data_IF_025468626549
#
_entry.id   IF_025468626549
#
_cell.length_a   1.000
_cell.length_b   1.000
_cell.length_c   1.000
_cell.angle_alpha   90.00
_cell.angle_beta   90.00
_cell.angle_gamma   90.00
#
_symmetry.space_group_name_H-M   'P 1'
#
loop_
_entity.id
_entity.type
_entity.pdbx_description
1 polymer ?
#
# COMPACT_ATOMS: atom_id res chain seq x y z
N UNK A 1 -37.83 -9.68 -15.81
CA UNK A 1 -37.83 -9.36 -14.60
C UNK A 1 -36.83 -7.38 -15.15
N UNK A 2 -37.59 -6.38 -14.71
CA UNK A 2 -36.48 -5.57 -15.13
C UNK A 2 -35.75 -5.85 -13.94
N UNK A 3 -34.19 -5.15 -14.05
CA UNK A 3 -33.13 -5.20 -12.95
C UNK A 3 -33.49 -4.09 -11.80
N UNK A 4 -33.77 -4.47 -10.70
CA UNK A 4 -33.85 -3.48 -9.03
C UNK A 4 -32.71 -2.64 -8.90
N UNK A 5 -32.60 -1.58 -9.58
CA UNK A 5 -31.58 -0.54 -9.45
C UNK A 5 -32.00 0.62 -7.96
N UNK A 6 -31.10 0.66 -6.98
CA UNK A 6 -30.88 1.71 -6.46
C UNK A 6 -31.96 3.08 -6.76
N UNK A 7 -32.43 3.44 -5.58
CA UNK A 7 -33.00 4.78 -5.76
C UNK A 7 -31.67 6.10 -5.63
N UNK A 8 -32.27 7.21 -5.70
CA UNK A 8 -31.03 8.53 -6.33
C UNK A 8 -30.07 8.01 -4.54
N UNK A 9 -31.18 8.25 -4.06
CA UNK A 9 -30.48 8.74 -2.22
C UNK A 9 -29.99 7.25 -1.76
N UNK A 10 -29.83 6.12 -1.91
CA UNK A 10 -29.47 4.85 -1.37
C UNK A 10 -28.21 4.88 -2.43
N UNK A 11 -28.49 4.81 -3.73
CA UNK A 11 -26.95 5.34 -4.13
C UNK A 11 -25.80 6.00 -4.19
N UNK A 12 -26.20 7.43 -3.55
CA UNK A 12 -25.65 8.37 -2.64
C UNK A 12 -25.13 8.03 -1.45
N UNK A 13 -25.98 7.13 -0.50
CA UNK A 13 -25.96 6.68 0.36
C UNK A 13 -24.62 5.57 0.45
N UNK A 14 -24.57 5.23 -0.57
CA UNK A 14 -23.63 4.19 -0.60
C UNK A 14 -21.83 4.60 -1.36
N UNK A 15 -22.25 5.82 -1.37
CA UNK A 15 -20.55 6.64 -1.79
C UNK A 15 -19.53 6.02 -1.15
N UNK A 16 -19.49 6.66 -0.08
CA UNK A 16 -18.90 6.31 1.53
C UNK A 16 -18.00 4.79 0.80
N UNK A 17 -18.83 4.01 1.50
CA UNK A 17 -18.66 2.67 1.41
C UNK A 17 -17.85 2.08 -0.23
N UNK A 18 -18.11 2.29 -1.47
CA UNK A 18 -17.72 2.17 -2.40
C UNK A 18 -16.21 2.71 -2.58
N UNK A 19 -16.36 4.06 -2.15
CA UNK A 19 -14.26 4.08 -2.28
C UNK A 19 -13.48 3.79 -1.46
N UNK A 20 -14.09 3.25 -0.06
CA UNK A 20 -13.33 2.15 0.47
C UNK A 20 -13.21 0.94 0.24
N UNK A 21 -14.17 0.40 -0.19
CA UNK A 21 -13.80 -0.97 -0.99
C UNK A 21 -13.01 -0.74 -1.99
N UNK A 22 -13.04 -0.03 -3.18
CA UNK A 22 -12.73 -0.21 -4.64
C UNK A 22 -11.32 -0.14 -4.85
N UNK A 23 -10.34 0.81 -3.54
CA UNK A 23 -9.08 0.63 -3.41
C UNK A 23 -8.69 1.14 -2.18
N UNK A 24 -7.67 0.52 -1.54
CA UNK A 24 -7.28 1.11 0.03
C UNK A 24 -6.21 2.19 -0.31
N UNK A 25 -6.35 2.55 0.97
CA UNK A 25 -5.73 3.91 1.08
C UNK A 25 -3.84 4.02 0.83
N UNK A 26 -3.41 2.64 1.24
CA UNK A 26 -1.70 3.03 0.50
C UNK A 26 -1.62 3.05 -1.00
N UNK A 27 -3.17 2.47 -2.01
CA UNK A 27 -3.04 2.74 -2.90
C UNK A 27 -3.36 4.04 -4.06
N UNK A 28 -3.54 4.86 -3.12
CA UNK A 28 -4.08 6.35 -3.36
C UNK A 28 -3.11 7.05 -3.30
N UNK A 29 -1.44 6.73 -2.86
CA UNK A 29 -0.89 7.89 -2.62
C UNK A 29 0.55 6.88 -3.67
N UNK A 30 1.91 7.81 -4.07
CA UNK A 30 2.63 7.39 -4.78
C UNK A 30 3.67 5.84 -3.71
N UNK A 31 4.32 5.26 -4.71
CA UNK A 31 5.40 4.23 -3.82
C UNK A 31 6.33 4.75 -4.33
N UNK A 32 6.68 5.97 -4.37
CA UNK A 32 8.16 6.46 -4.95
C UNK A 32 8.70 6.89 -3.47
N UNK A 33 9.34 6.46 -2.80
CA UNK A 33 10.99 7.26 -1.86
C UNK A 33 10.50 8.27 -1.72
N UNK A 34 10.87 8.63 -2.72
CA UNK A 34 11.41 10.55 -2.96
C UNK A 34 9.87 11.34 -3.01
N UNK A 35 8.97 11.14 -2.52
CA UNK A 35 7.35 11.66 -2.29
C UNK A 35 7.67 11.53 -0.88
N UNK A 36 8.52 11.04 0.23
CA UNK A 36 8.25 10.52 1.52
C UNK A 36 9.14 10.37 2.59
N UNK A 37 10.71 10.82 1.89
CA UNK A 37 11.65 11.20 2.61
C UNK A 37 12.66 12.48 1.67
N UNK A 38 13.02 13.33 2.31
CA UNK A 38 13.71 13.94 1.57
C UNK A 38 15.05 13.22 1.59
N UNK A 39 15.87 13.91 0.50
CA UNK A 39 17.35 13.80 -0.06
C UNK A 39 18.45 13.19 0.68
N UNK A 40 18.21 13.74 2.19
CA UNK A 40 19.30 13.79 3.23
C UNK A 40 18.77 12.82 4.22
N UNK A 41 17.55 12.40 4.25
CA UNK A 41 16.90 11.74 4.71
C UNK A 41 16.69 10.16 3.96
N UNK A 42 16.62 10.43 2.91
CA UNK A 42 17.45 9.01 2.25
C UNK A 42 18.44 8.36 2.10
N UNK A 43 20.12 9.47 2.17
CA UNK A 43 20.96 8.89 2.42
C UNK A 43 21.14 9.03 4.08
N UNK A 44 20.45 9.12 4.48
CA UNK A 44 20.25 8.79 6.49
C UNK A 44 19.96 7.49 6.01
N UNK A 45 18.52 7.10 5.49
CA UNK A 45 18.55 5.94 5.51
C UNK A 45 19.27 4.79 5.16
N UNK A 46 19.75 5.11 4.03
CA UNK A 46 20.71 3.75 3.23
C UNK A 46 21.77 3.60 3.93
N UNK A 47 22.64 4.94 4.64
CA UNK A 47 23.68 4.82 5.72
C UNK A 47 23.19 4.20 6.89
N UNK A 48 22.32 4.41 7.32
CA UNK A 48 21.87 3.78 9.01
C UNK A 48 21.42 2.12 8.45
N UNK A 49 21.00 1.81 7.85
CA UNK A 49 20.98 0.56 6.85
C UNK A 49 21.86 -0.40 6.62
N UNK A 50 22.65 0.01 5.86
CA UNK A 50 23.80 -0.30 5.81
C UNK A 50 25.06 -0.57 6.94
N UNK A 51 25.14 0.11 8.01
CA UNK A 51 25.73 -0.08 9.36
C UNK A 51 25.25 -0.72 9.74
N UNK A 52 23.55 -1.09 10.18
CA UNK A 52 23.13 -2.11 10.88
C UNK A 52 23.33 -3.61 10.29
N UNK A 53 23.12 -3.44 9.17
CA UNK A 53 23.38 -4.84 8.12
C UNK A 53 24.37 -5.38 8.23
N UNK A 54 25.73 -4.64 8.27
CA UNK A 54 27.46 -4.84 8.76
C UNK A 54 27.70 -4.97 10.04
N UNK A 55 26.96 -4.79 10.72
CA UNK A 55 27.17 -4.98 12.52
C UNK A 55 26.67 -6.56 12.30
N UNK A 56 25.45 -6.58 11.81
CA UNK A 56 25.00 -7.66 12.26
C UNK A 56 25.39 -8.86 11.75
N UNK A 57 25.62 -8.86 10.21
CA UNK A 57 26.47 -9.83 9.88
C UNK A 57 27.98 -10.15 10.40
N UNK A 58 28.55 -9.04 11.24
CA UNK A 58 29.38 -9.53 11.68
C UNK A 58 29.52 -10.04 12.92
N UNK A 59 28.30 -9.99 13.79
CA UNK A 59 28.11 -11.03 14.63
C UNK A 59 27.48 -12.21 14.58
N UNK A 60 26.58 -12.50 13.38
CA UNK A 60 25.96 -13.52 12.45
C UNK A 60 27.69 -14.22 12.48
N UNK A 61 28.28 -14.17 11.48
CA UNK A 61 29.55 -15.04 11.16
C UNK A 61 30.37 -15.41 12.75
N UNK A 62 30.23 -14.56 13.78
CA UNK A 62 31.24 -15.44 15.03
C UNK A 62 30.10 -16.37 15.64
N UNK A 63 28.79 -16.53 15.45
CA UNK A 63 27.30 -17.38 15.88
C UNK A 63 27.58 -19.04 15.58
N UNK A 64 28.45 -19.27 14.74
CA UNK A 64 28.41 -20.78 14.16
C UNK A 64 27.72 -20.92 12.75
N UNK A 65 26.90 -21.80 13.04
CA UNK A 65 26.47 -22.25 11.49
C UNK A 65 24.54 -23.13 11.61
N UNK A 66 24.20 -22.99 12.91
CA UNK A 66 22.69 -23.17 13.48
C UNK A 66 21.66 -22.83 12.35
N UNK A 67 20.98 -23.73 12.70
CA UNK A 67 19.69 -23.27 11.32
C UNK A 67 19.04 -21.84 11.50
N UNK A 68 18.93 -21.47 12.90
CA UNK A 68 18.79 -20.01 13.16
C UNK A 68 19.62 -18.63 12.36
N UNK A 69 20.86 -19.13 12.80
CA UNK A 69 21.91 -17.99 12.39
C UNK A 69 21.67 -18.46 10.83
N UNK A 70 21.76 -19.25 9.90
CA UNK A 70 21.87 -19.06 8.96
C UNK A 70 20.22 -18.68 8.39
N UNK A 71 19.39 -18.76 8.94
CA UNK A 71 18.02 -18.18 8.38
C UNK A 71 18.35 -16.62 8.54
N UNK A 72 18.59 -16.09 9.65
CA UNK A 72 18.72 -14.83 10.33
C UNK A 72 20.02 -14.10 9.24
N UNK A 73 21.36 -15.05 8.69
CA UNK A 73 21.91 -14.67 7.56
C UNK A 73 20.91 -14.26 6.07
N UNK A 74 20.45 -15.27 5.85
CA UNK A 74 19.27 -14.63 4.71
C UNK A 74 18.78 -13.72 4.46
N UNK A 75 17.86 -13.98 5.46
CA UNK A 75 17.14 -12.47 5.67
C UNK A 75 17.65 -11.54 5.89
N UNK A 76 18.81 -10.86 6.58
CA UNK A 76 19.68 -9.96 6.20
C UNK A 76 20.03 -9.46 5.58
N UNK A 77 20.20 -10.20 4.21
CA UNK A 77 20.85 -10.22 2.87
C UNK A 77 19.90 -10.43 1.87
N UNK A 78 18.95 -10.42 2.16
CA UNK A 78 17.43 -10.80 1.00
C UNK A 78 17.00 -9.01 0.89
N UNK A 79 16.83 -8.54 2.32
CA UNK A 79 16.50 -7.72 3.23
C UNK A 79 16.85 -6.52 2.49
N UNK A 80 18.42 -6.18 2.69
CA UNK A 80 19.48 -5.40 2.40
C UNK A 80 19.33 -5.43 0.65
N UNK A 81 18.81 -6.27 -0.02
CA UNK A 81 19.10 -5.95 -1.53
C UNK A 81 17.72 -5.65 -1.93
N UNK A 82 16.38 -5.88 -1.28
CA UNK A 82 15.23 -5.64 -1.53
C UNK A 82 15.24 -3.66 -1.29
N UNK A 83 15.26 -3.42 -0.26
CA UNK A 83 15.71 -2.24 0.01
C UNK A 83 16.73 -1.30 -0.56
N UNK A 84 17.38 -1.60 -1.74
CA UNK A 84 18.17 -1.12 -2.53
C UNK A 84 17.79 -0.09 -3.85
N UNK A 85 16.50 -1.57 -4.28
CA UNK A 85 15.88 -1.54 -5.71
C UNK A 85 14.58 -1.63 -5.81
N UNK A 86 13.99 -1.22 -4.42
CA UNK A 86 12.27 -1.52 -3.88
C UNK A 86 11.45 -0.15 -3.88
N UNK A 87 10.16 -0.38 -4.31
CA UNK A 87 9.73 1.28 -3.54
C UNK A 87 9.58 1.09 -2.54
N UNK A 88 9.01 2.47 -2.05
CA UNK A 88 8.81 2.71 -0.51
C UNK A 88 8.30 1.55 0.10
N UNK A 89 7.32 0.78 -0.12
CA UNK A 89 6.30 -0.42 0.78
C UNK A 89 7.69 -1.01 0.66
N UNK A 90 7.90 -2.07 0.02
CA UNK A 90 9.42 -2.84 -0.38
C UNK A 90 10.79 -2.32 0.32
N UNK A 91 11.11 -1.00 0.61
CA UNK A 91 11.92 -0.45 1.52
C UNK A 91 11.46 -0.35 2.88
N UNK A 92 10.25 -0.11 3.06
CA UNK A 92 9.60 -0.22 4.47
C UNK A 92 9.20 -1.55 4.73
N UNK A 93 9.18 -2.45 4.69
CA UNK A 93 9.25 -3.76 4.67
C UNK A 93 10.75 -4.60 4.81
N UNK A 94 11.71 -4.62 3.93
CA UNK A 94 13.16 -4.91 4.09
C UNK A 94 13.75 -3.71 5.56
N UNK A 95 13.23 -2.65 5.84
CA UNK A 95 13.81 -2.23 7.09
C UNK A 95 13.24 -2.92 8.02
N UNK A 96 12.28 -3.58 8.09
CA UNK A 96 10.92 -4.03 9.51
C UNK A 96 11.94 -5.18 9.46
N UNK A 97 12.41 -5.93 8.46
CA UNK A 97 13.28 -7.67 8.24
C UNK A 97 14.29 -7.34 9.07
N UNK A 98 15.24 -6.32 8.82
CA UNK A 98 16.47 -5.82 8.97
C UNK A 98 16.45 -5.63 10.93
N UNK A 99 15.40 -4.49 11.21
CA UNK A 99 15.18 -4.07 12.80
C UNK A 99 14.91 -5.18 13.21
N UNK A 100 13.68 -6.38 12.97
CA UNK A 100 13.76 -7.59 13.77
C UNK A 100 14.54 -8.72 13.89
N UNK A 101 15.25 -8.65 12.71
CA UNK A 101 16.63 -9.34 12.79
C UNK A 101 17.67 -9.04 13.46
N UNK A 102 18.22 -7.67 13.27
CA UNK A 102 19.16 -6.77 13.68
C UNK A 102 18.95 -6.84 15.69
N UNK A 103 17.92 -6.42 15.78
CA UNK A 103 17.54 -6.49 17.73
C UNK A 103 17.16 -7.73 18.25
N UNK A 104 17.46 -8.99 17.76
CA UNK A 104 17.93 -10.20 18.34
C UNK A 104 19.45 -10.30 18.50
N UNK A 105 20.42 -9.37 18.06
CA UNK A 105 21.65 -9.38 17.50
C UNK A 105 22.52 -8.47 18.28
N UNK A 106 22.13 -7.49 18.32
CA UNK A 106 22.40 -5.76 18.48
C UNK A 106 21.60 -5.87 19.68
N UNK A 107 22.41 -4.77 20.76
CA UNK A 107 21.93 -4.75 22.11
C UNK A 107 20.67 -3.24 21.82
N UNK A 108 20.10 -2.84 22.71
CA UNK A 108 19.20 -1.82 22.50
C UNK A 108 19.99 -0.47 22.67
N UNK A 109 20.89 -0.60 22.87
CA UNK A 109 21.69 0.22 23.01
C UNK A 109 22.53 0.78 21.73
N UNK A 110 22.25 0.26 20.52
CA UNK A 110 23.17 0.54 19.66
C UNK A 110 22.11 2.18 19.01
N UNK A 111 23.15 2.65 18.75
CA UNK A 111 22.32 4.28 18.12
C UNK A 111 21.61 4.15 17.00
N UNK A 112 22.96 3.38 15.91
CA UNK A 112 22.50 3.16 14.42
C UNK A 112 20.88 2.25 14.17
N UNK A 113 20.92 1.20 15.16
CA UNK A 113 19.85 0.38 15.18
C UNK A 113 18.18 1.00 15.31
N UNK A 114 18.21 2.01 16.84
CA UNK A 114 17.62 2.83 16.95
C UNK A 114 17.22 4.21 16.18
N UNK A 115 18.33 4.68 15.26
CA UNK A 115 17.76 5.72 14.24
C UNK A 115 17.32 5.49 12.92
N UNK A 116 17.57 4.45 12.89
CA UNK A 116 17.15 3.32 11.52
C UNK A 116 15.67 2.85 12.22
N UNK A 117 14.95 2.48 13.09
CA UNK A 117 13.75 2.48 13.54
C UNK A 117 12.90 3.73 13.64
N UNK A 118 13.82 4.88 13.78
CA UNK A 118 12.86 5.90 13.69
C UNK A 118 13.05 6.62 12.27
N UNK A 119 13.79 6.52 11.45
CA UNK A 119 13.17 6.83 10.20
C UNK A 119 12.63 5.96 9.63
N UNK A 120 12.69 4.74 9.92
CA UNK A 120 11.34 3.99 9.54
C UNK A 120 10.05 4.24 10.19
N UNK A 121 9.41 4.72 11.13
CA UNK A 121 8.11 5.41 11.47
C UNK A 121 8.03 6.54 10.77
N UNK A 122 8.89 7.42 11.04
CA UNK A 122 8.74 8.84 10.36
C UNK A 122 7.96 8.31 8.42
N UNK A 123 8.95 7.46 7.55
CA UNK A 123 8.18 7.67 6.53
C UNK A 123 6.93 6.94 6.17
N UNK A 124 6.28 5.91 7.49
CA UNK A 124 5.24 5.25 7.96
C UNK A 124 4.24 6.11 8.21
N UNK A 125 4.58 7.09 8.82
CA UNK A 125 3.89 8.11 9.70
C UNK A 125 3.31 8.81 9.07
N UNK A 126 4.17 9.40 7.93
CA UNK A 126 3.97 10.47 6.69
C UNK A 126 3.09 9.97 5.94
N UNK A 127 3.66 8.64 5.35
CA UNK A 127 2.98 7.91 4.03
C UNK A 127 1.56 7.57 4.69
N UNK A 128 1.33 7.43 5.83
CA UNK A 128 -0.18 6.75 6.23
C UNK A 128 -1.22 7.42 6.70
N UNK A 129 -0.46 9.32 6.72
CA UNK A 129 -1.56 10.44 6.72
C UNK A 129 -1.47 10.76 5.60
N UNK A 130 -0.86 10.87 4.75
CA UNK A 130 -1.41 11.53 2.85
C UNK A 130 -2.12 10.26 2.52
N UNK A 131 -2.47 8.66 2.58
CA UNK A 131 -2.98 7.93 2.68
C UNK A 131 -4.19 8.04 3.31
N UNK A 132 -4.58 8.73 4.31
CA UNK A 132 -5.94 8.95 5.07
C UNK A 132 -6.63 10.21 4.46
N UNK A 133 -5.56 10.97 4.06
CA UNK A 133 -6.03 12.30 3.53
C UNK A 133 -6.24 12.37 1.99
N UNK A 134 -5.74 11.25 1.09
CA UNK A 134 -6.44 10.96 -0.65
C UNK A 134 -7.64 10.25 -0.52
N UNK A 135 -7.76 9.21 0.72
CA UNK A 135 -8.65 8.52 0.91
C UNK A 135 -10.13 9.64 1.20
N UNK A 136 -10.11 10.54 1.79
CA UNK A 136 -10.95 11.40 2.83
C UNK A 136 -11.47 11.91 1.48
N UNK A 137 -10.42 12.82 0.63
CA UNK A 137 -10.61 13.46 -0.49
C UNK A 137 -11.43 12.50 -1.44
N UNK A 138 -11.27 11.57 -1.69
CA UNK A 138 -11.73 10.39 -2.87
C UNK A 138 -13.38 10.29 -2.33
N UNK A 139 -13.43 10.11 -0.42
CA UNK A 139 -14.78 10.38 -0.67
C UNK A 139 -15.70 11.48 -0.15
N UNK A 140 -14.66 12.36 -0.46
CA UNK A 140 -15.84 13.41 -0.11
C UNK A 140 -15.96 14.28 -1.58
N UNK A 141 -15.19 14.00 -2.74
CA UNK A 141 -15.13 13.78 -4.35
C UNK A 141 -16.51 12.76 -4.86
N UNK A 142 -16.33 11.66 -4.03
CA UNK A 142 -17.46 10.72 -4.67
C UNK A 142 -18.70 11.15 -4.02
N UNK A 143 -19.17 11.50 -2.55
CA UNK A 143 -20.16 11.98 -2.48
C UNK A 143 -20.76 13.23 -2.97
N UNK A 144 -19.76 14.27 -3.18
CA UNK A 144 -20.24 15.16 -4.01
C UNK A 144 -20.83 15.19 -5.23
N UNK A 145 -20.19 14.15 -6.18
CA UNK A 145 -20.37 13.71 -7.39
C UNK A 145 -22.09 12.73 -7.05
N UNK A 146 -22.10 11.74 -6.28
CA UNK A 146 -23.35 11.21 -5.99
C UNK A 146 -24.65 12.10 -5.79
N UNK A 147 -24.12 13.29 -5.04
CA UNK A 147 -25.11 14.22 -4.95
C UNK A 147 -25.36 15.04 -5.51
N UNK A 148 -24.97 15.05 -6.89
CA UNK A 148 -24.90 16.35 -7.93
C UNK A 148 -26.12 15.51 -8.67
N UNK A 149 -26.60 16.59 -9.29
CA UNK A 149 -27.79 16.62 -10.29
C UNK A 149 -26.84 15.57 -11.72
N UNK A 150 -26.08 16.20 -12.36
CA UNK A 150 -25.16 15.76 -13.14
C UNK A 150 -24.42 14.29 -12.79
N UNK A 151 -24.01 14.22 -11.38
CA UNK A 151 -23.79 12.79 -11.54
C UNK A 151 -24.69 11.11 -11.57
N UNK A 152 -25.81 11.90 -11.27
CA UNK A 152 -27.17 11.23 -11.01
C UNK A 152 -27.66 10.80 -12.65
N UNK A 153 -27.65 12.05 -13.51
CA UNK A 153 -28.17 11.62 -14.96
C UNK A 153 -27.02 10.75 -15.46
N UNK A 154 -25.71 10.88 -15.20
CA UNK A 154 -24.70 9.77 -15.68
C UNK A 154 -24.65 8.38 -15.07
N UNK A 155 -25.50 8.04 -13.81
CA UNK A 155 -25.75 6.86 -13.62
C UNK A 155 -26.71 6.41 -14.19
N UNK A 156 -27.90 6.66 -14.29
CA UNK A 156 -29.19 6.58 -15.12
C UNK A 156 -28.50 6.12 -16.53
N UNK A 157 -27.87 7.32 -17.19
CA UNK A 157 -27.34 6.51 -18.58
C UNK A 157 -26.20 5.40 -18.50
N UNK A 158 -25.37 5.14 -17.25
CA UNK A 158 -24.37 3.83 -17.08
C UNK A 158 -25.92 2.77 -17.05
N UNK A 159 -26.47 2.55 -16.38
CA UNK A 159 -27.58 2.07 -15.95
C UNK A 159 -28.60 1.68 -17.28
N UNK A 160 -28.82 2.52 -17.87
CA UNK A 160 -29.23 2.24 -18.89
C UNK A 160 -28.96 1.29 -20.01
N UNK A 161 -27.58 1.52 -20.22
CA UNK A 161 -26.18 1.23 -21.23
C UNK A 161 -26.54 -0.33 -20.79
N UNK A 162 -26.16 -0.58 -19.39
CA UNK A 162 -26.03 -2.02 -18.87
C UNK A 162 -27.44 -2.66 -18.91
N UNK A 163 -28.87 -2.07 -19.46
CA UNK A 163 -29.67 -2.67 -19.73
C UNK A 163 -30.00 -3.12 -21.07
N UNK A 164 -29.56 -2.24 -22.00
CA UNK A 164 -29.62 -2.65 -23.09
C UNK A 164 -28.55 -3.50 -23.76
N UNK A 165 -26.98 -3.43 -23.22
CA UNK A 165 -26.43 -4.77 -23.36
C UNK A 165 -26.48 -5.84 -22.74
N UNK A 166 -28.05 -6.27 -22.26
CA UNK A 166 -27.73 -7.85 -21.70
C UNK A 166 -27.39 -8.73 -22.62
N UNK A 167 -26.59 -9.60 -22.64
CA UNK A 167 -26.19 -10.67 -23.82
C UNK A 167 -27.67 -11.89 -23.54
N UNK A 168 -27.82 -12.06 -22.45
CA UNK A 168 -28.76 -12.85 -23.00
C UNK A 168 -30.22 -12.95 -23.91
N UNK A 169 -30.23 -11.58 -24.28
CA UNK A 169 -31.31 -11.01 -25.49
C UNK A 169 -30.73 -11.79 -26.75
N UNK A 170 -29.74 -11.52 -27.21
CA UNK A 170 -29.21 -12.17 -28.68
C UNK A 170 -29.07 -13.27 -29.18
N UNK A 171 -29.28 -14.35 -28.07
CA UNK A 171 -29.26 -15.57 -28.15
C UNK A 171 -30.75 -16.95 -28.56
N UNK A 172 -31.81 -15.52 -28.25
CA UNK A 172 -33.24 -15.79 -28.58
C UNK A 172 -33.51 -15.90 -30.31
N UNK A 173 -33.31 -15.44 -30.30
CA UNK A 173 -33.48 -15.12 -32.21
C UNK A 173 -33.06 -15.43 -33.45
N UNK A 174 -32.04 -16.73 -33.83
CA UNK A 174 -31.39 -17.48 -34.35
C UNK A 174 -31.70 -18.88 -34.38
N UNK A 175 -33.46 -19.45 -34.33
CA UNK A 175 -33.36 -21.00 -34.48
C UNK A 175 -34.43 -21.17 -34.61
N UNK A 176 -34.79 -20.60 -35.89
CA UNK A 176 -36.33 -20.56 -36.90
C UNK A 176 -35.99 -20.58 -37.92
N UNK A 177 -34.97 -21.71 -38.89
CA UNK A 177 -35.22 -22.20 -40.34
C UNK A 177 -34.69 -23.67 -40.55
#
# INVERSE_FOLDING_TARGET
MARAWPSREQWAAQAEHHVRTVCFAHERVSDDPANWLTPDEQTELGERLGKVVGETRRVLRGRGTEADVRSDRRTISHANRRARSGSADAILHAVADVLRTAGRHLGTDNADLSRLRELAAMVRQRRDRAAAAAEEQAVRSEVARRNSQEGWQAELERRRRIDTHDPLITHAAGGAE
#
